data_IF_063120114520
#
_entry.id   IF_063120114520
#
_cell.length_a   1.000
_cell.length_b   1.000
_cell.length_c   1.000
_cell.angle_alpha   90.00
_cell.angle_beta   90.00
_cell.angle_gamma   90.00
#
_symmetry.space_group_name_H-M   'P 1'
#
loop_
_entity.id
_entity.type
_entity.pdbx_description
1 polymer ?
#
# COMPACT_ATOMS: atom_id res chain seq x y z
N UNK A 1 14.75 -8.95 -2.49
CA UNK A 1 15.21 -7.93 -2.54
C UNK A 1 16.09 -6.86 -3.20
N UNK A 2 15.58 -6.06 -3.61
CA UNK A 2 16.51 -4.99 -4.54
C UNK A 2 17.50 -3.91 -3.53
N UNK A 3 18.83 -4.38 -3.22
CA UNK A 3 19.80 -3.40 -2.39
C UNK A 3 19.86 -2.51 -3.02
N UNK A 4 18.93 -0.95 -1.92
CA UNK A 4 19.24 -0.08 -3.17
C UNK A 4 20.44 0.71 -2.95
N UNK A 5 20.92 1.16 -3.82
CA UNK A 5 22.61 1.02 -4.80
C UNK A 5 23.22 2.59 -3.17
N UNK A 6 22.13 2.99 -2.84
CA UNK A 6 23.02 4.19 -1.76
C UNK A 6 23.28 3.38 -0.72
N UNK A 7 23.04 2.25 -0.38
CA UNK A 7 23.50 1.22 0.86
C UNK A 7 24.53 0.92 0.57
N UNK A 8 24.97 0.71 -0.94
CA UNK A 8 26.49 0.07 -0.71
C UNK A 8 27.44 0.80 -0.69
N UNK A 9 28.74 0.36 -0.17
CA UNK A 9 29.94 1.77 -0.14
C UNK A 9 30.43 1.63 -1.67
N UNK A 10 30.74 2.48 -2.44
CA UNK A 10 31.09 2.60 -3.48
C UNK A 10 30.28 2.76 -4.81
N UNK A 11 29.12 2.89 -4.70
CA UNK A 11 28.21 2.71 -5.72
C UNK A 11 27.80 4.21 -5.27
N UNK A 12 27.97 4.51 -6.74
CA UNK A 12 27.19 6.16 -6.61
C UNK A 12 25.69 5.96 -7.77
N UNK A 13 24.94 6.82 -6.83
CA UNK A 13 23.61 6.91 -7.51
C UNK A 13 23.30 6.96 -6.19
N UNK A 14 22.44 7.50 -6.10
CA UNK A 14 21.08 8.14 -5.31
C UNK A 14 19.89 7.25 -5.36
N UNK A 15 19.17 6.98 -4.13
CA UNK A 15 17.65 6.55 -4.00
C UNK A 15 16.92 6.01 -4.65
N UNK A 16 17.10 5.26 -5.66
CA UNK A 16 16.76 5.28 -6.92
C UNK A 16 16.29 3.78 -6.78
N UNK A 17 15.66 3.10 -8.18
CA UNK A 17 15.18 0.63 -7.87
C UNK A 17 16.55 0.92 -8.14
N UNK A 18 16.84 -0.02 -7.51
CA UNK A 18 17.69 -1.05 -7.04
C UNK A 18 17.94 -1.22 -8.69
N UNK A 19 19.09 -2.23 -9.61
CA UNK A 19 19.12 -2.79 -10.17
C UNK A 19 19.15 -4.47 -9.77
N UNK A 20 18.55 -5.42 -10.23
CA UNK A 20 18.75 -6.38 -9.98
C UNK A 20 19.78 -7.84 -10.30
N UNK A 21 20.41 -8.15 -9.36
CA UNK A 21 21.51 -8.19 -10.00
C UNK A 21 21.12 -9.91 -11.75
N UNK A 22 21.85 -10.25 -12.04
CA UNK A 22 21.73 -11.53 -12.97
C UNK A 22 21.86 -12.58 -12.65
N UNK A 23 21.90 -12.57 -11.49
CA UNK A 23 21.84 -14.25 -11.26
C UNK A 23 20.34 -14.71 -10.03
N UNK A 24 19.50 -13.52 -10.05
CA UNK A 24 18.50 -13.85 -9.00
C UNK A 24 17.27 -12.92 -9.98
N UNK A 25 16.75 -14.03 -10.75
CA UNK A 25 15.64 -13.84 -11.88
C UNK A 25 14.54 -13.80 -11.00
N UNK A 26 13.59 -13.09 -11.80
CA UNK A 26 12.12 -13.10 -11.11
C UNK A 26 11.56 -14.88 -10.96
N UNK A 27 10.68 -14.69 -9.95
CA UNK A 27 10.14 -15.93 -9.87
C UNK A 27 9.07 -16.69 -11.25
N UNK A 28 8.42 -15.54 -11.93
CA UNK A 28 7.91 -15.36 -13.19
C UNK A 28 8.68 -15.92 -14.19
N UNK A 29 9.87 -16.08 -14.05
CA UNK A 29 11.00 -16.52 -14.95
C UNK A 29 10.76 -18.15 -15.15
N UNK A 30 11.03 -18.32 -13.81
CA UNK A 30 10.58 -20.15 -13.55
C UNK A 30 9.29 -21.01 -14.12
N UNK A 31 8.25 -19.64 -13.10
CA UNK A 31 6.76 -20.25 -13.35
C UNK A 31 6.59 -20.29 -14.90
N UNK A 32 7.20 -19.20 -15.92
CA UNK A 32 6.81 -19.33 -17.02
C UNK A 32 7.72 -21.01 -18.21
N UNK A 33 8.19 -20.71 -17.75
CA UNK A 33 8.59 -22.40 -17.79
C UNK A 33 8.12 -23.12 -17.68
N UNK A 34 7.29 -23.27 -16.48
CA UNK A 34 6.60 -24.49 -15.73
C UNK A 34 5.04 -24.46 -16.58
N UNK A 35 4.54 -23.09 -17.38
CA UNK A 35 3.22 -23.34 -18.20
C UNK A 35 2.54 -22.29 -17.18
N UNK A 36 2.68 -21.54 -16.44
CA UNK A 36 1.80 -20.83 -15.84
C UNK A 36 1.93 -19.24 -17.02
N UNK A 37 0.45 -19.00 -16.16
CA UNK A 37 0.49 -17.38 -16.92
C UNK A 37 0.50 -16.24 -15.83
N UNK A 38 1.35 -15.50 -15.77
CA UNK A 38 1.88 -14.69 -14.83
C UNK A 38 1.04 -13.12 -15.19
N UNK A 39 0.50 -12.48 -13.92
CA UNK A 39 0.03 -11.39 -14.01
C UNK A 39 0.29 -10.40 -13.25
N UNK A 40 0.29 -9.20 -13.32
CA UNK A 40 0.62 -8.05 -12.51
C UNK A 40 -0.77 -6.87 -12.19
N UNK A 41 -1.00 -6.48 -11.28
CA UNK A 41 -1.91 -5.83 -10.74
C UNK A 41 -1.43 -4.73 -9.63
N UNK A 42 -1.16 -3.27 -10.45
CA UNK A 42 -0.77 -2.50 -8.90
C UNK A 42 0.58 -1.62 -9.08
N UNK A 43 1.62 -1.76 -8.07
CA UNK A 43 2.94 -1.27 -8.09
C UNK A 43 3.98 -1.90 -7.77
N UNK A 44 4.84 -1.72 -9.32
CA UNK A 44 5.67 -2.14 -9.88
C UNK A 44 7.05 -1.33 -9.50
N UNK A 45 7.56 -2.20 -8.09
CA UNK A 45 9.11 -1.49 -7.80
C UNK A 45 10.10 -2.15 -7.91
N UNK A 46 10.51 -2.63 -8.83
CA UNK A 46 11.52 -3.26 -9.64
C UNK A 46 11.96 -2.81 -10.59
N UNK A 47 13.25 -3.25 -11.37
CA UNK A 47 14.04 -2.66 -12.50
C UNK A 47 12.84 -2.98 -13.64
N UNK A 48 13.27 -2.48 -14.83
CA UNK A 48 12.30 -3.03 -15.71
C UNK A 48 11.29 -2.77 -16.20
N UNK A 49 10.48 -2.93 -17.26
CA UNK A 49 9.33 -3.08 -17.29
C UNK A 49 8.48 -4.05 -17.05
N UNK A 50 7.38 -4.18 -17.12
CA UNK A 50 6.75 -5.39 -16.21
C UNK A 50 6.27 -6.65 -17.05
N UNK A 51 6.33 -6.55 -18.28
CA UNK A 51 6.10 -7.47 -19.20
C UNK A 51 7.29 -7.96 -19.67
N UNK A 52 8.83 -7.22 -20.15
CA UNK A 52 9.63 -7.89 -20.32
C UNK A 52 10.24 -8.59 -18.74
N UNK A 53 9.81 -8.70 -17.68
CA UNK A 53 10.05 -9.72 -16.75
C UNK A 53 9.01 -10.91 -16.29
N UNK A 54 8.58 -11.19 -17.82
CA UNK A 54 7.71 -12.80 -17.84
C UNK A 54 6.65 -12.34 -17.31
N UNK A 55 5.72 -11.23 -17.33
CA UNK A 55 4.31 -11.46 -17.12
C UNK A 55 3.48 -11.27 -18.66
N UNK A 56 2.40 -11.33 -18.44
CA UNK A 56 1.40 -11.67 -19.92
C UNK A 56 0.66 -10.56 -20.19
N UNK A 57 0.01 -10.00 -18.74
CA UNK A 57 -0.34 -8.79 -18.57
C UNK A 57 -0.15 -8.14 -17.73
N UNK A 58 -0.25 -7.04 -17.99
CA UNK A 58 -0.08 -5.48 -16.60
C UNK A 58 -1.19 -4.87 -16.32
N UNK A 59 -1.26 -4.26 -15.21
CA UNK A 59 -1.89 -3.16 -14.64
C UNK A 59 -1.39 -2.25 -13.88
N UNK A 60 -0.29 -1.34 -14.45
CA UNK A 60 0.69 -0.86 -13.05
C UNK A 60 0.12 0.68 -12.66
N UNK A 61 0.58 0.80 -11.44
CA UNK A 61 0.13 1.91 -11.10
C UNK A 61 1.76 2.98 -10.59
N UNK A 62 1.66 4.42 -11.33
CA UNK A 62 2.53 5.02 -11.13
C UNK A 62 2.17 5.99 -10.27
N UNK A 63 0.99 6.57 -10.24
CA UNK A 63 0.48 7.71 -9.63
C UNK A 63 0.73 7.37 -8.35
N UNK A 64 1.73 7.78 -7.58
CA UNK A 64 1.19 7.66 -5.71
C UNK A 64 1.16 9.09 -5.62
N UNK A 65 0.69 10.05 -6.03
CA UNK A 65 0.49 11.29 -5.13
C UNK A 65 -0.97 11.29 -5.28
N UNK A 66 -1.83 10.89 -6.22
CA UNK A 66 -3.02 10.92 -6.46
C UNK A 66 -3.64 9.50 -6.14
N UNK A 67 -4.71 8.82 -5.27
CA UNK A 67 -5.00 7.86 -5.66
C UNK A 67 -6.39 8.13 -6.27
N UNK A 68 -6.91 8.64 -6.86
CA UNK A 68 -7.86 9.47 -7.42
C UNK A 68 -7.71 10.20 -9.07
N UNK A 69 -6.47 9.52 -9.43
CA UNK A 69 -6.07 9.72 -10.75
C UNK A 69 -5.67 8.92 -11.10
N UNK A 70 -5.70 8.12 -12.62
CA UNK A 70 -5.09 7.20 -13.21
C UNK A 70 -3.78 7.80 -13.76
N UNK A 71 -3.82 9.26 -14.40
CA UNK A 71 -2.55 9.89 -14.58
C UNK A 71 -1.32 8.93 -14.85
N UNK A 72 -0.85 8.65 -15.52
CA UNK A 72 0.92 7.73 -15.62
C UNK A 72 1.20 6.81 -15.10
N UNK A 73 -0.28 6.06 -14.95
CA UNK A 73 -0.62 4.48 -14.98
C UNK A 73 -0.36 3.79 -16.79
N UNK A 74 0.37 2.83 -16.57
CA UNK A 74 0.49 2.19 -17.86
C UNK A 74 -0.18 0.79 -17.58
N UNK A 75 -0.81 0.37 -18.87
CA UNK A 75 -1.56 -1.19 -19.27
C UNK A 75 -0.59 -1.46 -20.10
N UNK A 76 -0.42 -3.17 -19.77
CA UNK A 76 0.55 -3.96 -20.41
C UNK A 76 2.19 -2.84 -20.88
N UNK A 77 2.43 -1.89 -20.04
CA UNK A 77 3.90 -1.07 -20.35
C UNK A 77 3.39 -0.10 -21.23
N UNK A 78 2.23 0.15 -21.88
CA UNK A 78 1.91 1.67 -22.25
C UNK A 78 1.03 2.17 -22.15
N UNK A 79 1.25 3.94 -21.91
CA UNK A 79 1.12 4.67 -21.25
C UNK A 79 -1.07 4.58 -21.49
N UNK A 80 -1.31 4.33 -19.92
CA UNK A 80 -2.53 4.47 -20.05
C UNK A 80 -3.39 5.48 -20.18
N UNK A 81 -3.98 6.32 -21.11
CA UNK A 81 -4.44 7.61 -21.78
C UNK A 81 -6.31 7.33 -22.27
N UNK A 82 -6.84 7.29 -20.99
CA UNK A 82 -8.36 7.30 -21.45
C UNK A 82 -8.78 8.61 -21.95
N UNK A 83 -9.95 8.54 -22.82
CA UNK A 83 -10.30 10.10 -23.31
C UNK A 83 -10.28 11.05 -22.17
N UNK A 84 -11.25 10.11 -21.37
CA UNK A 84 -11.65 11.25 -19.91
C UNK A 84 -11.14 10.36 -18.56
N UNK A 85 -10.43 11.08 -17.45
CA UNK A 85 -10.50 10.42 -16.35
C UNK A 85 -11.86 9.36 -15.97
N UNK A 86 -11.90 8.38 -15.76
CA UNK A 86 -13.42 7.81 -15.42
C UNK A 86 -13.64 8.65 -14.07
N UNK A 87 -15.27 8.75 -14.18
CA UNK A 87 -15.56 9.28 -13.23
C UNK A 87 -15.34 8.76 -11.96
N UNK A 88 -15.17 8.98 -10.38
CA UNK A 88 -14.58 8.10 -9.47
C UNK A 88 -13.76 6.93 -9.60
N UNK A 89 -12.90 6.84 -10.40
CA UNK A 89 -11.58 6.73 -10.41
C UNK A 89 -11.27 6.69 -8.86
N UNK A 90 -10.59 5.36 -8.62
CA UNK A 90 -9.88 5.05 -7.21
C UNK A 90 -9.09 3.92 -7.21
N UNK A 91 -7.45 4.16 -7.32
CA UNK A 91 -6.45 3.78 -7.09
C UNK A 91 -6.70 1.77 -7.05
N UNK A 92 -6.79 1.77 -5.73
CA UNK A 92 -7.47 0.25 -5.01
C UNK A 92 -8.19 -0.02 -5.97
N UNK A 93 -9.69 0.18 -6.42
CA UNK A 93 -10.27 -0.36 -6.99
C UNK A 93 -10.05 -0.66 -7.97
N UNK A 94 -9.09 0.27 -8.82
CA UNK A 94 -8.50 -0.29 -10.56
C UNK A 94 -7.87 -1.19 -10.61
N UNK A 95 -6.92 -1.17 -9.23
CA UNK A 95 -6.28 -2.62 -9.25
C UNK A 95 -6.97 -3.64 -9.05
N UNK A 96 -7.91 -3.84 -8.48
CA UNK A 96 -8.49 -5.31 -7.76
C UNK A 96 -9.30 -5.50 -9.34
N UNK A 97 -10.27 -4.41 -9.92
CA UNK A 97 -11.08 -4.92 -11.16
C UNK A 97 -9.82 -5.03 -12.17
N UNK A 98 -8.44 -4.78 -12.08
CA UNK A 98 -7.90 -5.45 -13.09
C UNK A 98 -7.60 -6.82 -12.96
N UNK A 99 -7.26 -7.05 -11.46
CA UNK A 99 -7.21 -8.23 -11.29
C UNK A 99 -8.09 -9.41 -11.33
N UNK A 100 -9.41 -8.79 -11.19
CA UNK A 100 -10.61 -9.61 -11.17
C UNK A 100 -10.74 -10.30 -13.02
N UNK A 101 -10.41 -8.89 -13.97
CA UNK A 101 -10.32 -9.19 -15.29
C UNK A 101 -9.73 -10.28 -15.58
N UNK A 102 -8.15 -9.77 -15.30
CA UNK A 102 -7.42 -11.16 -15.66
C UNK A 102 -7.84 -12.96 -15.28
N UNK A 103 -8.15 -12.70 -14.00
CA UNK A 103 -8.80 -14.01 -13.87
C UNK A 103 -9.95 -14.17 -14.30
N UNK A 104 -10.54 -13.60 -14.66
CA UNK A 104 -11.80 -14.22 -15.54
C UNK A 104 -11.57 -14.34 -16.90
N UNK A 105 -11.05 -13.90 -17.54
CA UNK A 105 -9.97 -14.09 -18.67
C UNK A 105 -9.55 -15.02 -18.71
N UNK A 106 -8.94 -15.29 -17.45
CA UNK A 106 -7.62 -16.79 -17.31
C UNK A 106 -8.68 -17.57 -17.49
N UNK A 107 -9.68 -17.74 -16.66
CA UNK A 107 -11.06 -18.87 -16.64
C UNK A 107 -11.45 -19.12 -18.04
N UNK A 108 -11.69 -18.44 -18.91
CA UNK A 108 -12.34 -18.69 -19.98
C UNK A 108 -11.38 -18.76 -21.38
N UNK A 109 -10.02 -18.56 -21.35
CA UNK A 109 -8.93 -18.88 -22.26
C UNK A 109 -8.06 -19.49 -21.83
N UNK A 110 -7.75 -19.71 -20.44
CA UNK A 110 -6.67 -20.16 -20.13
C UNK A 110 -6.64 -21.37 -18.94
N UNK A 111 -8.45 -21.65 -18.56
CA UNK A 111 -8.32 -22.90 -17.77
C UNK A 111 -7.40 -23.64 -17.50
N UNK A 112 -7.35 -24.56 -18.51
CA UNK A 112 -6.18 -25.72 -18.41
C UNK A 112 -4.80 -25.10 -17.64
N UNK A 113 -4.09 -24.20 -17.99
CA UNK A 113 -3.03 -23.66 -16.96
C UNK A 113 -3.10 -23.10 -15.13
N UNK A 114 -1.90 -23.26 -15.07
CA UNK A 114 -2.44 -22.94 -13.90
C UNK A 114 -1.82 -21.20 -13.75
N UNK A 115 -2.01 -20.45 -13.04
CA UNK A 115 -1.40 -19.20 -12.95
C UNK A 115 -0.81 -18.12 -11.82
N UNK A 116 0.00 -16.92 -11.88
CA UNK A 116 0.67 -16.29 -11.16
C UNK A 116 0.03 -14.87 -11.04
N UNK A 117 -0.35 -14.58 -9.96
CA UNK A 117 -0.65 -12.88 -10.07
C UNK A 117 -0.01 -12.12 -9.40
N UNK A 118 0.58 -11.33 -9.36
CA UNK A 118 1.06 -10.34 -8.47
C UNK A 118 0.08 -9.28 -7.88
N UNK A 119 -0.17 -9.41 -7.32
CA UNK A 119 -1.29 -8.10 -6.81
C UNK A 119 -1.02 -7.41 -5.49
N UNK A 120 -0.70 -6.12 -5.91
CA UNK A 120 0.75 -5.03 -5.05
C UNK A 120 -0.46 -3.76 -5.00
N UNK A 121 -1.38 -3.59 -3.97
CA UNK A 121 -1.59 -2.35 -3.97
C UNK A 121 -0.74 -1.40 -3.30
N UNK A 122 -0.88 -0.25 -3.96
CA UNK A 122 -0.19 0.88 -3.20
C UNK A 122 -0.99 1.15 -1.22
N UNK A 123 -2.04 1.38 -1.38
CA UNK A 123 -2.70 1.54 -0.09
C UNK A 123 -1.91 0.31 1.22
N UNK A 124 -2.04 0.64 1.97
CA UNK A 124 -2.03 2.22 2.64
C UNK A 124 -1.07 3.25 2.62
N UNK A 125 -0.27 3.01 1.37
CA UNK A 125 1.01 4.50 1.04
C UNK A 125 0.30 6.03 1.36
N UNK A 126 0.96 6.44 1.64
CA UNK A 126 0.55 8.85 1.80
C UNK A 126 0.45 9.02 0.62
N UNK A 127 0.04 9.69 -0.10
CA UNK A 127 -1.06 10.81 1.05
C UNK A 127 -2.36 9.81 1.27
N UNK A 128 -2.87 9.92 2.31
CA UNK A 128 -4.11 8.87 2.73
C UNK A 128 -5.29 10.00 2.35
N UNK A 129 -5.42 8.65 1.26
CA UNK A 129 -6.89 9.10 0.16
C UNK A 129 -7.75 7.81 0.20
N UNK A 130 -8.97 8.26 0.57
CA UNK A 130 -9.92 7.20 0.57
C UNK A 130 -11.68 7.75 0.23
N UNK A 131 -11.92 7.16 -0.35
CA UNK A 131 -13.75 7.09 -0.62
C UNK A 131 -14.31 7.74 0.26
N UNK A 132 -14.66 8.94 0.75
CA UNK A 132 -16.00 9.35 1.78
C UNK A 132 -16.59 8.51 2.14
N UNK A 133 -17.48 7.94 1.49
CA UNK A 133 -18.44 6.74 1.71
C UNK A 133 -17.98 5.62 2.75
N UNK A 134 -16.22 5.23 2.29
CA UNK A 134 -15.47 4.35 2.84
C UNK A 134 -15.00 4.81 4.15
N UNK A 135 -15.01 6.23 4.30
CA UNK A 135 -14.14 6.68 5.39
C UNK A 135 -15.37 6.81 6.93
N UNK A 136 -16.38 7.10 6.40
CA UNK A 136 -17.63 7.59 7.14
C UNK A 136 -18.02 5.97 7.64
N UNK A 137 -17.59 4.83 7.17
CA UNK A 137 -17.86 3.63 8.17
C UNK A 137 -16.77 3.40 9.27
N UNK A 138 -15.75 4.17 9.31
CA UNK A 138 -14.93 3.82 10.22
C UNK A 138 -14.35 5.12 11.24
N UNK A 139 -15.28 6.35 11.02
CA UNK A 139 -15.40 7.38 11.63
C UNK A 139 -15.51 7.17 13.50
N UNK A 140 -16.39 6.74 13.29
CA UNK A 140 -16.82 6.89 14.96
C UNK A 140 -16.22 5.31 15.92
N UNK A 141 -15.77 4.38 14.81
CA UNK A 141 -14.48 3.15 15.51
C UNK A 141 -13.48 4.02 16.32
N UNK A 142 -12.34 4.72 15.78
CA UNK A 142 -11.63 5.35 16.20
C UNK A 142 -11.51 6.50 17.05
N UNK A 143 -12.61 6.87 17.52
CA UNK A 143 -12.95 8.18 18.83
C UNK A 143 -12.45 6.88 19.94
N UNK A 144 -12.29 5.60 19.76
CA UNK A 144 -12.16 4.72 21.19
C UNK A 144 -11.04 4.95 20.86
N UNK A 145 -9.51 5.28 20.66
CA UNK A 145 -8.45 5.71 21.00
C UNK A 145 -7.53 4.14 20.74
N UNK A 146 -6.29 5.08 20.09
CA UNK A 146 -5.20 3.86 19.98
C UNK A 146 -5.04 3.04 20.68
N UNK A 147 -4.47 3.49 22.20
CA UNK A 147 -4.19 2.47 23.00
C UNK A 147 -5.58 1.31 23.32
N UNK A 148 -6.96 1.91 23.35
CA UNK A 148 -8.29 0.99 23.66
C UNK A 148 -8.07 -0.18 22.27
N UNK A 149 -7.75 0.50 21.18
CA UNK A 149 -7.58 -0.22 19.89
C UNK A 149 -6.42 -1.47 19.64
N UNK A 150 -5.78 -0.81 20.38
CA UNK A 150 -4.06 -1.59 20.73
C UNK A 150 -5.01 -3.01 21.33
N UNK A 151 -5.27 -3.00 22.92
CA UNK A 151 -5.64 -3.99 23.58
C UNK A 151 -6.51 -4.60 22.87
N UNK A 152 -7.36 -3.79 22.24
CA UNK A 152 -8.90 -5.05 21.45
C UNK A 152 -8.01 -6.21 20.37
N UNK A 153 -7.15 -5.31 19.53
CA UNK A 153 -6.52 -6.03 18.55
C UNK A 153 -5.52 -6.94 19.16
N UNK A 154 -4.94 -6.94 20.81
CA UNK A 154 -4.16 -8.02 20.99
C UNK A 154 -5.11 -9.17 21.61
N UNK A 155 -6.09 -9.12 22.20
CA UNK A 155 -6.87 -9.24 22.84
C UNK A 155 -7.52 -10.85 21.78
N UNK A 156 -8.13 -9.69 21.02
CA UNK A 156 -8.66 -10.84 19.23
C UNK A 156 -7.07 -11.87 19.41
N UNK A 157 -6.33 -11.55 19.07
CA UNK A 157 -5.25 -12.59 18.03
C UNK A 157 -4.74 -13.25 19.54
N UNK A 158 -4.78 -13.35 20.58
CA UNK A 158 -5.05 -14.16 21.95
C UNK A 158 -5.90 -15.14 21.72
N UNK A 159 -7.21 -14.49 21.24
CA UNK A 159 -8.19 -15.45 20.89
C UNK A 159 -8.28 -16.49 19.75
N UNK A 160 -7.88 -16.14 19.06
CA UNK A 160 -7.78 -17.11 17.38
C UNK A 160 -6.23 -17.41 17.88
N UNK A 161 -5.53 -17.76 18.70
CA UNK A 161 -4.39 -18.18 18.54
C UNK A 161 -3.29 -17.72 18.24
N UNK A 162 -3.16 -16.46 17.82
CA UNK A 162 -2.18 -15.73 16.83
C UNK A 162 -0.93 -15.72 17.44
N UNK A 163 -0.98 -15.71 18.83
CA UNK A 163 -0.20 -15.27 19.39
C UNK A 163 -0.45 -15.89 21.22
N UNK A 164 0.85 -16.37 21.80
CA UNK A 164 0.84 -16.94 22.66
C UNK A 164 1.89 -16.22 23.79
N UNK A 165 1.73 -14.60 24.07
CA UNK A 165 2.73 -13.80 24.89
C UNK A 165 1.69 -13.01 25.35
N UNK A 166 1.85 -11.56 26.03
CA UNK A 166 2.01 -10.97 26.39
C UNK A 166 2.34 -9.47 25.87
N UNK A 167 1.34 -8.46 26.02
CA UNK A 167 1.31 -6.86 25.18
C UNK A 167 2.24 -6.30 26.00
N UNK A 168 3.22 -6.30 24.87
CA UNK A 168 4.45 -5.33 25.26
C UNK A 168 4.33 -3.58 25.43
N UNK A 169 5.18 -3.52 27.00
CA UNK A 169 4.67 -2.07 26.81
C UNK A 169 5.09 -1.41 25.82
N UNK A 170 4.23 0.08 25.93
CA UNK A 170 4.52 1.55 25.11
C UNK A 170 6.04 2.13 25.66
N UNK A 171 6.70 1.98 24.93
CA UNK A 171 8.29 2.96 25.11
C UNK A 171 7.27 3.98 23.71
N UNK A 172 7.25 5.16 24.37
CA UNK A 172 6.81 6.27 23.61
C UNK A 172 8.00 7.06 23.30
N UNK A 173 9.14 7.35 24.24
CA UNK A 173 10.69 7.52 23.97
C UNK A 173 11.66 6.74 23.17
N UNK A 174 11.13 5.73 22.50
CA UNK A 174 11.88 4.66 21.63
C UNK A 174 10.68 4.77 20.34
N UNK A 175 11.89 5.74 19.25
CA UNK A 175 11.55 5.34 17.99
C UNK A 175 12.02 6.48 17.59
N UNK A 176 12.44 6.47 15.88
CA UNK A 176 12.66 7.79 15.06
C UNK A 176 12.46 9.18 15.74
N UNK A 177 12.93 9.85 15.72
CA UNK A 177 13.26 11.26 16.22
C UNK A 177 12.35 11.71 15.54
N UNK A 178 10.52 11.63 15.50
CA UNK A 178 9.71 12.40 14.54
C UNK A 178 9.45 13.46 14.94
N UNK A 179 10.48 14.93 14.31
CA UNK A 179 10.34 15.92 14.04
C UNK A 179 9.78 16.61 13.33
N UNK A 180 8.32 16.97 13.07
CA UNK A 180 7.74 17.39 12.51
C UNK A 180 7.06 18.93 13.11
N UNK A 181 7.82 19.95 13.03
CA UNK A 181 7.98 20.59 13.65
C UNK A 181 6.58 21.99 13.25
N UNK A 182 6.35 21.71 12.06
CA UNK A 182 5.81 22.38 11.12
C UNK A 182 3.72 21.31 10.84
N UNK A 183 4.26 20.78 11.14
CA UNK A 183 2.97 19.84 11.51
C UNK A 183 1.66 20.64 11.91
N UNK A 184 1.36 20.86 12.96
CA UNK A 184 0.48 21.66 13.52
C UNK A 184 0.45 22.45 12.74
N UNK A 185 1.11 23.58 12.41
CA UNK A 185 1.23 24.88 11.68
C UNK A 185 0.20 24.35 10.21
N UNK A 186 1.02 23.14 9.31
CA UNK A 186 0.35 23.07 8.13
C UNK A 186 -0.97 22.02 8.37
N UNK A 187 -1.46 21.74 9.28
CA UNK A 187 -2.55 20.74 9.49
C UNK A 187 -3.37 21.31 10.18
N UNK A 188 -3.21 22.76 11.10
CA UNK A 188 -4.12 23.05 12.02
C UNK A 188 -3.90 22.09 13.79
N UNK A 189 -4.54 22.59 14.20
CA UNK A 189 -4.95 22.29 15.93
C UNK A 189 -5.11 20.95 15.90
N UNK A 190 -5.79 20.13 15.02
CA UNK A 190 -5.89 18.86 15.45
C UNK A 190 -4.68 18.14 15.11
N UNK A 191 -3.35 18.47 15.09
CA UNK A 191 -2.66 17.81 14.68
C UNK A 191 -1.43 17.64 15.86
N UNK A 192 -0.37 16.45 15.59
CA UNK A 192 0.22 16.39 17.13
C UNK A 192 1.32 15.93 16.20
N UNK A 193 2.50 16.44 17.05
CA UNK A 193 4.31 16.43 16.83
C UNK A 193 4.92 15.30 17.04
N UNK A 194 4.46 14.62 18.49
CA UNK A 194 4.68 13.60 18.97
C UNK A 194 3.47 12.52 19.52
N UNK A 195 3.77 11.57 19.26
CA UNK A 195 3.09 10.34 20.45
C UNK A 195 2.69 10.47 22.32
N UNK A 196 1.47 10.23 22.11
CA UNK A 196 1.26 10.63 23.57
C UNK A 196 -0.01 10.21 24.18
N UNK A 197 -0.31 9.58 25.20
CA UNK A 197 -1.51 8.62 25.11
C UNK A 197 -2.89 9.29 25.09
N UNK A 198 -4.10 8.39 24.33
CA UNK A 198 -5.26 9.20 24.01
C UNK A 198 -5.98 9.77 24.72
N UNK A 199 -6.10 10.20 25.96
CA UNK A 199 -6.53 10.68 27.05
C UNK A 199 -6.20 11.92 27.55
N UNK A 200 -4.57 12.12 27.04
CA UNK A 200 -4.40 13.01 27.14
C UNK A 200 -4.19 14.45 25.87
N UNK A 201 -5.25 13.78 24.84
CA UNK A 201 -5.42 14.50 23.68
C UNK A 201 -6.68 15.42 23.81
N UNK A 202 -6.63 16.84 23.17
CA UNK A 202 -8.39 17.61 23.58
C UNK A 202 -8.91 17.14 22.55
N UNK A 203 -10.00 17.35 23.09
CA UNK A 203 -11.64 17.12 21.75
C UNK A 203 -11.07 16.55 20.44
N UNK A 204 -10.30 17.86 20.19
CA UNK A 204 -10.19 18.38 18.26
C UNK A 204 -9.24 17.76 18.11
N UNK A 205 -8.14 17.63 18.60
CA UNK A 205 -7.20 16.32 18.97
C UNK A 205 -7.54 14.99 18.14
N UNK A 206 -8.32 14.47 19.13
CA UNK A 206 -9.18 13.02 19.16
C UNK A 206 -9.65 12.75 17.92
N UNK A 207 -10.66 13.77 17.57
CA UNK A 207 -11.41 13.76 16.23
C UNK A 207 -10.52 13.70 14.72
N UNK A 208 -9.52 14.63 15.03
CA UNK A 208 -8.56 14.74 13.86
C UNK A 208 -7.88 13.29 13.93
N UNK A 209 -7.42 12.94 14.83
CA UNK A 209 -6.30 11.72 14.79
C UNK A 209 -7.46 10.23 14.79
N UNK A 210 -8.47 10.43 15.19
CA UNK A 210 -9.41 9.56 14.48
C UNK A 210 -10.18 9.10 13.24
N UNK A 211 -9.98 10.68 12.34
CA UNK A 211 -10.29 10.72 11.27
C UNK A 211 -9.08 10.61 10.69
N UNK A 212 -8.19 10.68 10.56
CA UNK A 212 -6.46 10.31 10.17
C UNK A 212 -6.65 8.49 9.98
N UNK A 213 -7.06 7.85 11.28
CA UNK A 213 -6.80 6.24 11.47
C UNK A 213 -8.04 5.68 10.75
N UNK A 214 -9.36 6.56 10.88
CA UNK A 214 -9.98 6.17 9.77
C UNK A 214 -10.14 6.18 8.10
N UNK A 215 -9.77 7.45 7.39
CA UNK A 215 -9.15 7.35 6.28
C UNK A 215 -7.94 6.15 5.87
N UNK A 216 -7.03 5.73 7.43
CA UNK A 216 -6.08 4.92 6.70
C UNK A 216 -6.66 3.57 6.56
N UNK A 217 -7.58 2.96 7.23
CA UNK A 217 -8.29 1.86 7.22
C UNK A 217 -9.41 2.09 5.92
N UNK A 218 -9.63 2.66 5.52
CA UNK A 218 -10.82 3.07 4.59
C UNK A 218 -10.28 2.74 2.96
N UNK A 219 -8.56 2.68 3.27
CA UNK A 219 -7.71 2.80 1.73
C UNK A 219 -7.80 0.98 1.11
#
# INVERSE_FOLDING_TARGET
QQVRRDALPGIKGGGGRGVRPKWAPLVTEFLKKDGYRNYHSGKWHIDGKVLENDFHESWRVNNQGNFFSSKGNLLNDIPFQPEQEPKNYYSTTATASHAIKCLTEHSQDHADKPFFHYLAFIAPHFPLHAPQKVIQKYKNRYLAGWDKMREQRFAKQKKIGLLNTTLSKLEPEVGPPYSFPDAIQKLGPGEINRPVAWNQLSKEQKIFQATKMAIHAAM
#
